data_IF_067096567403
#
_entry.id   IF_067096567403
#
_cell.length_a   1.000
_cell.length_b   1.000
_cell.length_c   1.000
_cell.angle_alpha   90.00
_cell.angle_beta   90.00
_cell.angle_gamma   90.00
#
_symmetry.space_group_name_H-M   'P 1'
#
loop_
_entity.id
_entity.type
_entity.pdbx_description
1 polymer ?
#
# COMPACT_ATOMS: atom_id res chain seq x y z
N UNK A 1 -1.68 17.42 -16.16
CA UNK A 1 -1.52 15.66 -15.81
C UNK A 1 -2.80 15.15 -15.63
N UNK A 2 -2.49 13.85 -16.68
CA UNK A 2 -3.49 12.86 -17.61
C UNK A 2 -4.61 12.76 -16.44
N UNK A 3 -5.98 12.56 -16.33
CA UNK A 3 -6.76 11.88 -15.42
C UNK A 3 -7.23 10.51 -15.53
N UNK A 4 -7.01 9.92 -14.28
CA UNK A 4 -7.37 8.86 -13.99
C UNK A 4 -8.71 8.28 -13.32
N UNK A 5 -9.70 7.77 -14.25
CA UNK A 5 -10.87 7.33 -13.42
C UNK A 5 -10.72 5.56 -12.31
N UNK A 6 -11.70 6.32 -11.01
CA UNK A 6 -11.52 4.95 -10.17
C UNK A 6 -12.39 4.61 -10.21
N UNK A 7 -12.98 3.15 -10.59
CA UNK A 7 -13.91 2.86 -9.88
C UNK A 7 -13.78 1.38 -9.06
N UNK A 8 -14.16 1.38 -8.23
CA UNK A 8 -13.62 0.33 -6.82
C UNK A 8 -14.95 0.14 -6.63
N UNK A 9 -15.41 -1.17 -7.13
CA UNK A 9 -16.90 -1.85 -7.34
C UNK A 9 -17.20 -2.11 -6.01
N UNK A 10 -16.12 -2.10 -5.06
CA UNK A 10 -15.96 -2.57 -3.49
C UNK A 10 -16.34 -1.55 -2.77
N UNK A 11 -17.17 -1.27 -2.09
CA UNK A 11 -18.14 -0.61 -1.28
C UNK A 11 -17.44 -0.41 0.27
N UNK A 12 -16.65 -0.05 0.98
CA UNK A 12 -16.22 -0.23 2.35
C UNK A 12 -17.72 -0.09 3.18
N UNK A 13 -18.04 -0.77 4.35
CA UNK A 13 -18.90 -0.22 5.01
C UNK A 13 -18.57 0.81 5.87
N UNK A 14 -19.40 1.87 6.84
CA UNK A 14 -18.87 2.27 8.41
C UNK A 14 -17.83 2.19 9.02
N UNK A 15 -17.93 0.88 9.43
CA UNK A 15 -17.22 -0.04 10.09
C UNK A 15 -15.32 0.10 9.63
N UNK A 16 -15.39 -0.59 8.06
CA UNK A 16 -14.08 -0.83 7.56
C UNK A 16 -13.21 0.59 7.14
N UNK A 17 -14.16 1.56 7.00
CA UNK A 17 -13.58 3.20 6.75
C UNK A 17 -13.07 3.85 8.32
N UNK A 18 -13.79 3.62 9.36
CA UNK A 18 -13.07 3.65 10.60
C UNK A 18 -12.05 3.27 11.20
N UNK A 19 -12.17 1.70 10.82
CA UNK A 19 -10.52 1.06 10.74
C UNK A 19 -9.27 1.53 9.67
N UNK A 20 -9.43 2.20 8.51
CA UNK A 20 -8.85 2.60 7.97
C UNK A 20 -8.50 4.37 8.67
N UNK A 21 -9.10 5.00 9.53
CA UNK A 21 -9.56 5.97 9.29
C UNK A 21 -7.96 6.22 10.78
N UNK A 22 -8.46 4.93 11.83
CA UNK A 22 -7.38 4.57 12.38
C UNK A 22 -5.88 4.05 12.20
N UNK A 23 -5.66 3.52 11.00
CA UNK A 23 -4.87 3.26 10.55
C UNK A 23 -4.07 4.45 10.05
N UNK A 24 -4.64 5.68 9.28
CA UNK A 24 -4.18 6.69 9.02
C UNK A 24 -3.94 7.41 10.21
N UNK A 25 -4.40 7.59 11.30
CA UNK A 25 -3.61 8.19 12.61
C UNK A 25 -2.88 7.37 13.29
N UNK A 26 -2.64 6.40 13.46
CA UNK A 26 -1.37 5.00 13.95
C UNK A 26 -0.55 5.78 12.78
N UNK A 27 -0.33 6.23 11.69
CA UNK A 27 0.53 5.95 10.61
C UNK A 27 1.22 7.54 10.54
N UNK A 28 0.24 8.58 10.94
CA UNK A 28 0.55 9.75 11.26
C UNK A 28 1.56 10.03 12.58
N UNK A 29 1.02 9.60 13.89
CA UNK A 29 1.84 9.14 15.22
C UNK A 29 3.46 8.91 14.68
N UNK A 30 3.43 8.19 13.25
CA UNK A 30 4.97 7.57 13.40
C UNK A 30 5.87 8.74 12.99
N UNK A 31 5.27 9.97 12.68
CA UNK A 31 6.49 11.21 12.57
C UNK A 31 5.94 11.71 10.88
N UNK A 32 6.44 12.71 10.88
CA UNK A 32 6.51 13.64 9.58
C UNK A 32 7.16 13.61 8.73
N UNK A 33 8.44 12.52 9.12
CA UNK A 33 9.52 12.43 8.60
C UNK A 33 9.39 10.86 7.79
N UNK A 34 8.66 10.05 7.66
CA UNK A 34 7.56 8.90 6.65
C UNK A 34 6.66 9.71 5.71
N UNK A 35 7.24 9.76 4.80
CA UNK A 35 6.48 10.19 3.87
C UNK A 35 6.26 9.15 2.82
N UNK A 36 7.31 8.27 2.34
CA UNK A 36 7.25 7.49 1.50
C UNK A 36 7.03 5.85 2.53
N UNK A 37 6.19 5.63 1.76
CA UNK A 37 5.63 3.96 2.85
C UNK A 37 5.74 3.05 1.75
N UNK A 38 6.63 1.49 2.43
CA UNK A 38 5.88 0.64 1.51
C UNK A 38 5.32 0.08 2.09
N UNK A 39 3.79 -0.89 1.31
CA UNK A 39 3.30 -1.62 1.92
C UNK A 39 3.68 -2.71 0.91
N UNK A 40 4.04 -4.05 2.19
CA UNK A 40 3.85 -5.08 1.89
C UNK A 40 3.33 -6.68 2.64
N UNK A 41 3.83 -7.80 2.22
CA UNK A 41 2.83 -9.07 3.13
C UNK A 41 3.39 -10.03 2.58
N UNK A 42 3.40 -10.85 3.94
CA UNK A 42 4.41 -11.93 3.93
C UNK A 42 3.90 -12.90 2.45
N UNK A 43 2.56 -13.19 2.28
CA UNK A 43 2.19 -14.05 1.08
C UNK A 43 1.28 -13.66 0.00
N UNK A 44 1.19 -13.86 -1.00
CA UNK A 44 0.04 -13.24 -2.16
C UNK A 44 -1.19 -13.56 -1.48
N UNK A 45 -1.83 -12.61 -1.79
CA UNK A 45 -3.59 -12.65 -1.40
C UNK A 45 -3.93 -12.39 0.52
N UNK A 46 -2.80 -11.51 0.95
CA UNK A 46 -2.92 -10.99 2.24
C UNK A 46 -3.94 -9.93 2.54
N UNK A 47 -3.91 -9.01 1.12
CA UNK A 47 -4.69 -8.41 1.25
C UNK A 47 -4.12 -6.67 1.16
N UNK A 48 -2.42 -6.85 1.21
CA UNK A 48 -1.85 -5.80 0.83
C UNK A 48 -2.12 -4.74 0.17
N UNK A 49 -2.76 -4.98 -1.18
CA UNK A 49 -3.09 -4.16 -2.37
C UNK A 49 -4.55 -3.42 -1.70
N UNK A 50 -5.29 -4.00 -1.15
CA UNK A 50 -6.91 -3.24 -0.52
C UNK A 50 -6.12 -2.35 0.69
N UNK A 51 -5.44 -2.67 1.40
CA UNK A 51 -4.78 -2.49 2.82
C UNK A 51 -4.14 -0.72 2.10
N UNK A 52 -3.21 -0.99 1.07
CA UNK A 52 -2.74 0.10 0.62
C UNK A 52 -3.21 1.41 0.12
N UNK A 53 -4.38 0.86 -0.74
CA UNK A 53 -4.74 1.52 -1.65
C UNK A 53 -6.02 1.91 -0.84
N UNK A 54 -6.43 1.60 0.25
CA UNK A 54 -7.86 2.22 1.47
C UNK A 54 -7.20 3.21 2.24
N UNK A 55 -5.73 2.69 3.03
CA UNK A 55 -4.54 3.65 3.74
C UNK A 55 -4.89 5.10 2.63
N UNK A 56 -4.50 4.67 1.36
CA UNK A 56 -4.34 6.23 0.37
C UNK A 56 -5.17 7.17 0.79
N UNK A 57 -6.47 6.47 0.37
CA UNK A 57 -7.85 7.06 0.67
C UNK A 57 -7.83 7.60 1.79
N UNK A 58 -7.93 6.92 2.78
CA UNK A 58 -8.22 7.90 4.23
C UNK A 58 -7.02 8.85 4.49
N UNK A 59 -5.67 9.00 3.71
CA UNK A 59 -5.31 9.81 3.97
C UNK A 59 -5.50 11.49 2.97
N UNK A 60 -5.87 10.47 1.88
CA UNK A 60 -6.46 11.98 1.01
C UNK A 60 -7.50 12.23 1.24
N UNK A 61 -8.41 11.76 1.96
CA UNK A 61 -9.47 12.38 2.81
C UNK A 61 -9.37 13.38 3.67
N UNK A 62 -8.48 13.22 4.22
CA UNK A 62 -8.29 14.26 5.62
C UNK A 62 -7.55 14.98 5.38
N UNK A 63 -7.82 15.55 3.68
CA UNK A 63 -6.52 16.62 3.12
C UNK A 63 -5.15 16.67 2.63
N UNK A 64 -4.67 15.33 2.19
CA UNK A 64 -3.27 15.43 2.35
C UNK A 64 -2.86 14.84 1.42
N UNK A 65 -2.20 15.70 0.03
CA UNK A 65 -1.80 15.14 -1.12
C UNK A 65 -0.85 13.99 -0.94
N UNK A 66 -1.92 13.09 -1.75
CA UNK A 66 -1.19 11.28 -1.39
C UNK A 66 -1.35 10.90 -2.68
N UNK A 67 0.01 10.44 -2.81
CA UNK A 67 0.62 9.61 -4.11
C UNK A 67 0.28 7.91 -3.58
N UNK A 68 -0.24 7.18 -4.33
CA UNK A 68 -0.68 6.19 -4.68
C UNK A 68 0.31 5.27 -5.36
N UNK A 69 1.52 4.43 -5.42
CA UNK A 69 2.07 4.00 -6.29
C UNK A 69 2.01 2.51 -6.33
N UNK A 70 1.76 1.54 -7.40
CA UNK A 70 1.62 0.59 -7.90
C UNK A 70 3.02 -0.37 -7.96
N UNK A 71 3.56 -0.95 -6.94
CA UNK A 71 4.94 -1.26 -7.58
C UNK A 71 4.92 -2.42 -7.62
N UNK A 72 3.53 -3.43 -7.51
CA UNK A 72 3.17 -4.53 -7.73
C UNK A 72 3.51 -5.33 -9.54
N UNK A 73 4.60 -4.89 -10.16
CA UNK A 73 4.96 -4.95 -11.26
C UNK A 73 4.98 -6.73 -12.01
N UNK A 74 4.94 -7.86 -11.06
CA UNK A 74 4.74 -9.11 -11.56
C UNK A 74 3.18 -9.21 -11.44
N UNK A 75 2.22 -9.04 -10.60
CA UNK A 75 0.87 -9.56 -10.60
C UNK A 75 0.06 -8.30 -10.06
N UNK A 76 -0.01 -6.82 -10.90
CA UNK A 76 -0.74 -6.52 -9.92
C UNK A 76 -2.23 -6.54 -9.85
N UNK A 77 -2.69 -6.45 -8.94
CA UNK A 77 -4.58 -6.68 -9.28
C UNK A 77 -5.34 -5.71 -9.19
N UNK A 78 -4.52 -4.21 -9.08
CA UNK A 78 -5.21 -2.88 -8.80
C UNK A 78 -6.32 -2.75 -10.27
N UNK A 79 -5.21 -2.41 -11.35
CA UNK A 79 -6.06 -2.10 -12.94
C UNK A 79 -7.20 -2.85 -12.85
N UNK A 80 -7.75 -4.26 -12.64
CA UNK A 80 -8.38 -4.85 -12.50
C UNK A 80 -9.89 -4.53 -11.77
N UNK A 81 -9.21 -4.27 -10.34
CA UNK A 81 -9.65 -4.13 -9.56
C UNK A 81 -10.42 -2.28 -9.53
N UNK A 82 -9.75 -2.06 -9.76
CA UNK A 82 -10.19 -0.18 -9.74
C UNK A 82 -10.50 -0.22 -11.09
N UNK A 83 -10.82 -0.83 -12.12
CA UNK A 83 -11.65 -0.74 -13.74
C UNK A 83 -10.83 0.56 -14.24
N UNK A 84 -9.45 0.76 -13.68
CA UNK A 84 -8.64 1.84 -14.77
C UNK A 84 -8.64 2.16 -16.43
N UNK A 85 -9.38 2.61 -16.92
CA UNK A 85 -9.48 2.71 -18.18
C UNK A 85 -8.40 3.81 -18.83
N UNK A 86 -7.94 3.15 -19.75
CA UNK A 86 -6.55 3.72 -20.16
C UNK A 86 -5.53 4.67 -19.64
N UNK A 87 -4.69 3.45 -18.44
CA UNK A 87 -3.90 4.50 -18.81
C UNK A 87 -2.62 4.33 -19.42
N UNK A 88 -2.24 5.29 -20.00
CA UNK A 88 -0.96 5.36 -21.52
C UNK A 88 0.32 4.73 -21.29
N UNK A 89 0.84 5.09 -20.16
CA UNK A 89 1.65 4.76 -19.42
C UNK A 89 1.74 4.69 -17.80
N UNK A 90 3.09 3.89 -17.32
CA UNK A 90 2.79 3.27 -15.80
C UNK A 90 4.00 3.65 -15.34
N UNK A 91 4.33 2.61 -13.78
CA UNK A 91 5.71 2.92 -13.06
C UNK A 91 6.85 2.24 -14.72
N UNK A 92 6.23 1.13 -14.72
CA UNK A 92 7.50 -0.03 -15.64
C UNK A 92 8.04 0.96 -16.85
N UNK A 93 7.30 1.98 -17.47
CA UNK A 93 7.14 2.94 -18.74
C UNK A 93 8.63 3.33 -17.88
N UNK A 94 8.38 4.53 -16.79
CA UNK A 94 9.59 5.33 -15.98
C UNK A 94 10.24 4.43 -15.99
N UNK A 95 10.29 3.46 -15.26
CA UNK A 95 11.69 2.62 -14.95
C UNK A 95 12.65 2.08 -15.85
N UNK A 96 11.99 1.86 -17.00
CA UNK A 96 12.72 1.56 -18.41
C UNK A 96 13.27 2.49 -19.12
N UNK A 97 12.47 3.84 -18.50
CA UNK A 97 12.99 5.16 -19.38
C UNK A 97 12.40 5.61 -20.35
N UNK A 98 10.84 5.08 -21.01
CA UNK A 98 10.82 4.90 -21.95
C UNK A 98 9.25 6.07 -21.32
N UNK A 99 9.02 6.79 -20.56
CA UNK A 99 8.17 7.55 -20.29
C UNK A 99 8.59 8.78 -18.94
N UNK A 100 8.52 10.02 -18.85
CA UNK A 100 9.19 10.79 -17.45
C UNK A 100 7.94 10.70 -16.34
N UNK A 101 8.90 11.36 -15.12
CA UNK A 101 7.47 11.47 -14.02
C UNK A 101 6.02 12.13 -14.25
N UNK A 102 6.12 13.19 -14.60
CA UNK A 102 4.67 13.93 -15.27
C UNK A 102 3.69 12.65 -16.43
N UNK A 103 4.51 11.94 -17.09
CA UNK A 103 3.73 11.22 -17.47
C UNK A 103 2.87 9.73 -17.13
N UNK A 104 3.30 9.37 -16.07
CA UNK A 104 2.68 8.37 -15.14
C UNK A 104 2.36 8.86 -13.93
N UNK A 105 2.28 10.02 -13.70
CA UNK A 105 1.31 10.26 -12.24
C UNK A 105 -0.05 11.05 -13.20
N UNK A 106 -0.88 10.09 -12.61
CA UNK A 106 -2.33 10.66 -12.91
C UNK A 106 -2.87 11.33 -11.79
N UNK A 107 -4.25 12.35 -11.99
CA UNK A 107 -4.86 12.93 -11.11
C UNK A 107 -5.78 11.77 -10.85
N UNK A 108 -6.52 11.45 -10.13
CA UNK A 108 -8.25 10.55 -10.19
C UNK A 108 -9.26 11.87 -9.75
N UNK A 109 -10.01 10.69 -9.75
CA UNK A 109 -11.53 11.51 -9.55
C UNK A 109 -12.05 11.03 -7.76
N UNK A 110 -10.96 10.70 -7.49
CA UNK A 110 -10.69 10.83 -5.68
C UNK A 110 -9.85 12.26 -5.15
N UNK A 111 -10.87 13.33 -4.84
CA UNK A 111 -10.11 14.33 -3.98
C UNK A 111 -8.71 14.24 -3.71
N UNK A 112 -7.60 14.78 -3.76
CA UNK A 112 -6.32 15.08 -3.14
C UNK A 112 -5.92 13.15 -3.42
N UNK A 113 -5.93 12.40 -3.92
CA UNK A 113 -5.58 11.16 -4.66
C UNK A 113 -4.85 11.20 -6.00
N UNK A 114 -3.91 10.57 -6.28
CA UNK A 114 -3.11 10.71 -7.27
C UNK A 114 -2.52 8.76 -7.24
N UNK A 115 -2.42 8.79 -8.63
CA UNK A 115 -1.86 7.41 -8.71
C UNK A 115 -0.86 7.15 -9.63
N UNK A 116 0.48 6.35 -9.48
CA UNK A 116 1.00 6.12 -10.33
C UNK A 116 0.53 4.27 -10.62
N UNK A 117 -0.08 3.79 -11.43
CA UNK A 117 -0.11 2.38 -12.11
C UNK A 117 1.11 1.88 -12.23
N UNK A 118 0.90 -0.07 -12.20
CA UNK A 118 2.23 -0.81 -12.51
C UNK A 118 2.75 0.10 -13.70
N UNK A 119 1.69 -0.13 -14.71
CA UNK A 119 2.22 -0.08 -16.53
C UNK A 119 2.52 -1.82 -16.75
N UNK A 120 2.57 -2.00 -17.97
CA UNK A 120 3.06 -3.24 -18.49
C UNK A 120 4.20 -4.00 -18.04
N UNK A 121 3.57 -5.21 -17.19
CA UNK A 121 4.25 -6.33 -16.47
C UNK A 121 5.60 -6.44 -17.68
N UNK A 122 6.85 -5.89 -16.76
CA UNK A 122 8.58 -6.54 -17.74
C UNK A 122 8.92 -7.43 -17.09
N UNK A 123 9.73 -8.20 -17.81
CA UNK A 123 10.74 -9.24 -17.20
C UNK A 123 11.38 -9.37 -16.79
N UNK A 124 12.15 -8.12 -16.19
CA UNK A 124 13.01 -7.90 -15.09
C UNK A 124 12.61 -6.91 -14.39
N UNK A 125 11.73 -7.44 -13.69
CA UNK A 125 11.09 -5.78 -12.62
C UNK A 125 12.12 -5.34 -11.34
N UNK A 126 12.74 -6.31 -10.55
CA UNK A 126 13.52 -5.98 -9.41
C UNK A 126 15.05 -5.13 -10.22
N UNK A 127 15.36 -5.88 -11.49
CA UNK A 127 16.70 -4.66 -11.80
C UNK A 127 16.19 -3.58 -12.13
N UNK A 128 14.75 -3.34 -12.96
CA UNK A 128 14.63 -1.86 -12.94
C UNK A 128 13.86 -1.28 -11.82
N UNK A 129 13.42 -1.78 -10.54
CA UNK A 129 13.60 -1.32 -9.02
C UNK A 129 14.64 -0.46 -8.87
N UNK A 130 15.81 -1.31 -9.07
CA UNK A 130 17.09 -1.32 -8.29
C UNK A 130 18.06 -0.39 -9.43
N UNK A 131 17.24 0.29 -10.49
CA UNK A 131 18.69 1.13 -11.05
C UNK A 131 18.36 2.70 -11.14
N UNK A 132 18.11 3.27 -9.61
CA UNK A 132 18.44 4.32 -9.16
C UNK A 132 16.78 5.27 -9.92
N UNK A 133 16.30 5.03 -10.65
CA UNK A 133 15.13 5.77 -11.17
C UNK A 133 13.88 5.56 -10.23
N UNK A 134 13.45 4.61 -9.60
CA UNK A 134 12.84 4.76 -8.62
C UNK A 134 13.07 5.88 -7.49
N UNK A 135 14.45 5.23 -6.63
CA UNK A 135 14.68 6.24 -6.00
C UNK A 135 14.58 7.86 -6.35
N UNK A 136 15.33 8.45 -7.33
CA UNK A 136 15.38 9.87 -8.10
C UNK A 136 13.50 9.96 -8.24
N UNK A 137 12.98 8.94 -8.25
CA UNK A 137 11.12 9.33 -8.36
C UNK A 137 10.92 9.72 -7.03
N UNK A 138 10.87 8.73 -5.90
CA UNK A 138 10.57 8.95 -4.74
C UNK A 138 11.26 10.15 -4.12
N UNK A 139 12.44 10.37 -3.84
CA UNK A 139 13.18 11.77 -3.94
C UNK A 139 12.56 12.88 -4.13
N UNK A 140 12.44 13.09 -5.21
CA UNK A 140 12.14 13.77 -6.59
C UNK A 140 10.34 14.85 -5.99
N UNK A 141 9.73 13.59 -5.53
CA UNK A 141 7.96 13.61 -5.26
C UNK A 141 7.56 14.16 -3.52
N UNK A 142 8.77 13.77 -2.70
CA UNK A 142 8.75 13.84 -1.40
C UNK A 142 8.23 15.82 -0.91
N UNK A 143 8.25 16.09 -1.89
CA UNK A 143 8.14 17.86 -1.75
C UNK A 143 6.73 18.13 -2.39
N UNK A 144 6.60 17.06 -3.19
CA UNK A 144 4.70 17.36 -3.59
C UNK A 144 3.84 17.02 -3.24
N UNK A 145 4.01 15.89 -2.71
CA UNK A 145 3.13 14.77 -1.80
C UNK A 145 3.60 14.60 -0.26
N UNK A 146 2.00 15.08 0.34
CA UNK A 146 2.55 14.38 1.95
C UNK A 146 2.69 13.19 2.46
N UNK A 147 2.27 12.17 1.69
CA UNK A 147 2.25 10.87 1.38
C UNK A 147 2.61 10.27 -0.20
N UNK A 148 3.34 9.01 0.09
CA UNK A 148 3.63 8.24 -1.01
C UNK A 148 3.71 6.94 -0.60
N UNK A 149 2.01 6.37 -0.86
CA UNK A 149 1.61 4.77 -0.38
C UNK A 149 2.27 3.83 -1.44
N UNK A 150 3.84 3.04 -1.29
CA UNK A 150 3.96 2.44 -2.91
C UNK A 150 3.23 0.98 -2.23
N UNK A 151 2.54 0.59 -3.10
CA UNK A 151 2.12 -1.71 -2.88
C UNK A 151 3.28 -1.97 -3.94
N UNK A 152 3.60 -2.92 -3.04
CA UNK A 152 4.61 -4.21 -3.77
C UNK A 152 4.34 -5.51 -3.59
N UNK A 153 4.83 -6.46 -4.03
CA UNK A 153 4.81 -7.76 -4.17
C UNK A 153 5.30 -7.94 -2.56
N UNK A 154 4.35 -9.42 -2.45
CA UNK A 154 4.77 -10.01 -1.26
C UNK A 154 6.19 -10.24 -1.06
N UNK A 155 6.34 -9.51 0.07
CA UNK A 155 8.11 -9.79 0.23
C UNK A 155 9.13 -11.31 0.74
N UNK A 156 7.46 -12.23 1.34
CA UNK A 156 8.26 -13.38 1.72
C UNK A 156 8.06 -14.59 0.16
N UNK A 157 7.77 -13.61 -1.38
CA UNK A 157 7.78 -14.63 -2.63
C UNK A 157 9.09 -13.92 -3.10
N UNK A 158 8.99 -12.78 -3.27
CA UNK A 158 9.65 -11.66 -4.22
C UNK A 158 10.63 -11.03 -3.53
N UNK A 159 12.09 -10.49 -4.08
CA UNK A 159 12.85 -9.74 -3.26
C UNK A 159 12.71 -7.97 -3.38
N UNK A 160 11.87 -8.21 -4.57
CA UNK A 160 11.31 -6.58 -5.00
C UNK A 160 10.91 -5.67 -4.19
N UNK A 161 10.29 -6.15 -3.03
CA UNK A 161 9.42 -5.19 -1.51
C UNK A 161 10.78 -4.84 -0.57
N UNK A 162 11.85 -5.84 -0.91
CA UNK A 162 13.00 -5.19 -0.05
C UNK A 162 14.15 -3.87 -0.75
N UNK A 163 13.80 -4.34 -2.10
CA UNK A 163 14.64 -2.88 -3.16
C UNK A 163 13.43 -1.60 -2.69
N UNK A 164 12.28 -1.49 -2.56
CA UNK A 164 11.62 -0.75 -2.48
C UNK A 164 11.46 -0.17 -1.16
N UNK A 165 11.55 -1.19 -0.24
CA UNK A 165 11.70 -0.70 1.40
C UNK A 165 12.58 0.00 1.71
N UNK A 166 14.12 -0.08 1.10
CA UNK A 166 15.29 0.48 0.87
C UNK A 166 14.95 1.81 1.12
N UNK A 167 14.40 2.08 -0.19
CA UNK A 167 14.12 3.30 -0.70
C UNK A 167 13.41 4.26 -0.08
N UNK A 168 12.03 3.60 0.33
CA UNK A 168 10.87 4.31 1.20
C UNK A 168 11.33 5.16 3.05
N UNK A 169 10.68 6.15 3.69
CA UNK A 169 11.21 6.17 4.77
C UNK A 169 10.65 4.85 6.21
N UNK A 170 9.39 4.61 5.42
CA UNK A 170 9.45 3.42 6.57
C UNK A 170 8.75 2.47 5.63
N UNK A 171 8.16 1.24 6.48
CA UNK A 171 7.32 -0.12 5.97
C UNK A 171 6.38 -0.25 6.90
N UNK A 172 4.82 -0.85 6.39
CA UNK A 172 4.07 -1.50 6.91
C UNK A 172 4.07 -2.38 6.29
N UNK A 173 3.65 -3.88 7.03
CA UNK A 173 3.71 -5.27 7.00
C UNK A 173 2.12 -5.99 6.94
N UNK A 174 1.35 -6.29 6.12
CA UNK A 174 0.24 -6.61 5.90
C UNK A 174 0.20 -8.32 6.41
N UNK A 175 -0.71 -8.71 7.43
CA UNK A 175 -0.72 -10.57 7.56
C UNK A 175 -2.39 -10.66 7.27
N UNK A 176 -2.63 -11.46 6.87
CA UNK A 176 -3.88 -12.04 7.01
C UNK A 176 -3.92 -13.21 8.00
N UNK A 177 -4.67 -13.01 8.77
CA UNK A 177 -5.11 -13.64 9.97
C UNK A 177 -5.40 -15.46 9.49
N UNK A 178 -4.93 -16.11 10.29
CA UNK A 178 -5.19 -17.44 10.09
C UNK A 178 -4.20 -17.96 8.86
N UNK A 179 -3.42 -17.23 7.98
CA UNK A 179 -2.68 -17.60 6.88
C UNK A 179 -1.52 -17.41 7.22
N UNK A 180 -0.43 -17.19 7.49
CA UNK A 180 0.87 -16.94 7.33
C UNK A 180 1.25 -17.47 9.37
N UNK A 181 2.35 -18.16 9.32
CA UNK A 181 2.47 -18.90 10.13
C UNK A 181 3.26 -17.52 11.06
N UNK A 182 3.84 -17.90 12.41
CA UNK A 182 4.20 -16.83 12.89
C UNK A 182 6.27 -17.13 12.77
N UNK A 183 6.43 -18.11 12.40
CA UNK A 183 7.51 -17.79 11.91
C UNK A 183 8.17 -17.50 10.65
N UNK A 184 6.94 -17.43 9.68
CA UNK A 184 7.42 -16.33 8.11
C UNK A 184 6.85 -15.47 8.86
N UNK A 185 6.43 -15.00 9.11
CA UNK A 185 6.04 -13.76 9.97
C UNK A 185 7.43 -13.00 10.37
N UNK A 186 7.87 -13.74 11.28
CA UNK A 186 9.20 -13.35 12.18
C UNK A 186 10.69 -13.11 10.70
N UNK A 187 10.22 -14.30 9.88
CA UNK A 187 11.55 -14.43 8.81
C UNK A 187 11.18 -13.07 7.99
N UNK A 188 10.16 -12.36 7.43
CA UNK A 188 9.59 -11.19 6.87
C UNK A 188 9.77 -9.78 6.86
N UNK A 189 9.88 -9.79 8.38
CA UNK A 189 10.14 -8.92 9.51
C UNK A 189 11.46 -8.73 9.52
N UNK A 190 12.69 -9.94 9.70
CA UNK A 190 13.79 -9.53 9.10
C UNK A 190 14.30 -9.30 8.18
N UNK A 191 13.74 -9.91 7.58
CA UNK A 191 14.42 -9.28 5.44
C UNK A 191 13.78 -7.59 5.35
N UNK A 192 12.80 -7.40 5.97
CA UNK A 192 12.03 -6.26 5.55
C UNK A 192 12.81 -5.07 6.56
N UNK A 193 13.32 -5.45 8.13
CA UNK A 193 14.54 -4.62 8.52
C UNK A 193 15.41 -4.59 8.84
N UNK A 194 16.25 -5.63 7.16
CA UNK A 194 17.52 -5.90 6.77
C UNK A 194 17.50 -5.06 5.84
N UNK A 195 16.50 -4.60 5.14
CA UNK A 195 16.42 -3.20 4.05
C UNK A 195 16.53 -2.27 4.41
N UNK A 196 15.09 -1.78 5.36
CA UNK A 196 15.23 -0.67 6.08
C UNK A 196 14.83 -1.26 7.25
N UNK A 197 15.36 -0.38 8.32
CA UNK A 197 15.38 -0.64 10.16
C UNK A 197 13.98 -0.15 10.44
N UNK A 198 13.62 0.26 10.03
CA UNK A 198 12.00 1.89 10.34
C UNK A 198 11.10 0.59 10.12
N UNK A 199 10.37 0.03 10.62
CA UNK A 199 9.32 -0.97 9.80
C UNK A 199 8.14 -0.17 11.31
N UNK A 200 7.20 0.57 10.73
CA UNK A 200 6.36 1.77 11.28
C UNK A 200 5.07 0.33 11.90
N UNK A 201 4.92 -1.04 11.65
CA UNK A 201 3.87 -1.36 12.17
C UNK A 201 3.85 -2.74 11.06
N UNK A 202 2.46 -3.33 11.65
CA UNK A 202 2.01 -4.78 11.16
C UNK A 202 0.46 -4.14 10.74
N UNK A 203 0.17 -4.66 10.07
CA UNK A 203 -1.91 -4.73 9.59
C UNK A 203 -2.25 -6.18 9.67
N UNK A 204 -2.99 -6.81 10.80
CA UNK A 204 -3.44 -7.92 10.60
C UNK A 204 -4.94 -7.67 9.86
N UNK A 205 -4.96 -8.21 8.82
CA UNK A 205 -6.45 -8.06 7.76
C UNK A 205 -7.18 -9.63 7.88
N UNK A 206 -8.11 -9.42 7.58
CA UNK A 206 -9.14 -10.59 7.46
C UNK A 206 -9.62 -11.42 8.68
N UNK A 207 -9.24 -10.62 9.57
CA UNK A 207 -10.11 -11.00 11.01
C UNK A 207 -11.22 -11.71 11.48
N UNK A 208 -11.73 -12.63 11.36
CA UNK A 208 -12.61 -12.80 11.74
C UNK A 208 -13.14 -12.76 13.23
N UNK A 209 -14.53 -11.44 13.11
CA UNK A 209 -14.59 -11.02 15.04
C UNK A 209 -16.01 -11.61 15.35
N UNK A 210 -16.72 -12.87 14.24
CA UNK A 210 -17.57 -13.58 14.72
C UNK A 210 -17.78 -14.89 15.27
N UNK A 211 -16.40 -15.51 15.36
CA UNK A 211 -16.26 -16.45 15.89
C UNK A 211 -15.67 -16.59 17.59
N UNK A 212 -15.97 -17.67 18.40
CA UNK A 212 -15.50 -18.13 19.67
C UNK A 212 -13.64 -17.73 19.74
N UNK A 213 -12.88 -17.37 18.67
CA UNK A 213 -11.49 -17.58 18.80
C UNK A 213 -11.10 -16.22 19.72
N UNK A 214 -9.84 -16.35 19.93
CA UNK A 214 -8.96 -15.33 20.59
C UNK A 214 -9.05 -13.58 20.25
N UNK A 215 -9.39 -13.30 18.93
CA UNK A 215 -10.43 -12.25 18.30
C UNK A 215 -11.36 -12.13 18.68
N UNK A 216 -12.32 -12.38 18.50
CA UNK A 216 -14.00 -12.44 18.82
C UNK A 216 -14.03 -12.20 20.32
N UNK A 217 -13.09 -13.39 21.33
CA UNK A 217 -13.41 -12.58 22.81
C UNK A 217 -12.63 -11.55 23.10
N UNK A 218 -11.85 -10.92 22.68
CA UNK A 218 -10.84 -9.86 22.94
C UNK A 218 -11.60 -8.34 22.47
N UNK A 219 -11.91 -8.87 21.20
CA UNK A 219 -12.21 -7.39 20.23
C UNK A 219 -13.52 -7.36 20.26
N UNK A 220 -14.79 -8.30 20.14
CA UNK A 220 -16.61 -8.88 19.96
C UNK A 220 -16.74 -7.47 21.27
N UNK A 221 -16.43 -7.83 22.53
CA UNK A 221 -17.07 -6.98 23.22
C UNK A 221 -16.54 -5.70 23.55
N UNK A 222 -15.39 -5.03 22.58
CA UNK A 222 -15.59 -3.72 22.77
C UNK A 222 -16.34 -3.20 21.29
N UNK A 223 -15.86 -3.50 20.34
CA UNK A 223 -17.33 -3.27 19.37
C UNK A 223 -18.73 -3.43 19.35
N UNK A 224 -19.32 -4.40 20.19
CA UNK A 224 -20.16 -4.53 20.72
C UNK A 224 -21.31 -3.77 21.43
N UNK A 225 -20.27 -2.75 22.21
CA UNK A 225 -21.06 -1.87 23.13
C UNK A 225 -21.08 -0.37 21.99
N UNK A 226 -20.22 0.21 21.08
CA UNK A 226 -20.82 0.70 20.36
C UNK A 226 -21.64 0.72 19.45
N UNK A 227 -21.48 -0.51 19.35
CA UNK A 227 -23.25 -0.73 18.17
C UNK A 227 -24.33 -1.13 19.04
N UNK A 228 -24.44 -0.44 20.34
CA UNK A 228 -25.85 -0.70 20.86
C UNK A 228 -26.61 0.73 20.91
N UNK A 229 -25.54 1.68 20.46
CA UNK A 229 -26.06 3.30 20.38
C UNK A 229 -26.40 3.68 19.32
N UNK A 230 -26.56 2.97 17.93
CA UNK A 230 -26.75 3.27 16.18
C UNK A 230 -27.37 2.17 16.01
#
# INVERSE_FOLDING_TARGET
>A
MEKLEIRDDVELSNREKEVYRTLRTNLEFTGVENRAIAVTSCTPNDGKSVVSYNLSLALAESGKNTLFVDADLRKSVLVHRLNLKNPSKGLSHLLSGQAGANDVIYSTNKKNLFMIPSGIFPSNPTELLSNGRFEKLVAGLKGTFDYIVVDTPPLGSVIDAAVIAKICDGSVLVLAADKSSRNEAKSVVGQLKAANSNVLGVVLNKVDYKGNGYYGKKYGGYYGKYTSYY
#
